data_IF_668231628632
#
_entry.id   IF_668231628632
#
_cell.length_a   1.000
_cell.length_b   1.000
_cell.length_c   1.000
_cell.angle_alpha   90.00
_cell.angle_beta   90.00
_cell.angle_gamma   90.00
#
_symmetry.space_group_name_H-M   'P 1'
#
loop_
_entity.id
_entity.type
_entity.pdbx_description
1 polymer ?
#
# COMPACT_ATOMS: atom_id res chain seq x y z
N UNK A 1 17.73 -8.95 -13.75
CA UNK A 1 17.67 -7.80 -14.74
C UNK A 1 16.54 -6.78 -14.55
N UNK A 2 15.81 -6.27 -15.37
CA UNK A 2 14.48 -5.65 -15.68
C UNK A 2 13.78 -6.30 -16.72
N UNK A 3 12.77 -6.35 -17.00
CA UNK A 3 11.97 -6.56 -18.29
C UNK A 3 11.75 -5.19 -18.91
N UNK A 4 12.08 -5.22 -20.01
CA UNK A 4 12.02 -3.66 -20.93
C UNK A 4 10.66 -4.25 -22.04
N UNK A 5 9.71 -5.34 -22.35
CA UNK A 5 9.23 -5.82 -23.23
C UNK A 5 7.72 -5.77 -22.39
N UNK A 6 6.43 -6.26 -22.99
CA UNK A 6 5.39 -6.91 -21.77
C UNK A 6 5.65 -6.97 -20.79
N UNK A 7 4.55 -6.86 -20.03
CA UNK A 7 4.81 -7.94 -18.46
C UNK A 7 3.97 -8.88 -18.85
N UNK A 8 4.87 -10.10 -17.90
CA UNK A 8 3.73 -11.26 -18.19
C UNK A 8 3.19 -11.59 -16.97
N UNK A 9 2.88 -11.00 -15.48
CA UNK A 9 2.01 -10.81 -14.48
C UNK A 9 0.75 -10.35 -14.33
N UNK A 10 0.37 -10.23 -13.37
CA UNK A 10 -1.16 -9.68 -13.24
C UNK A 10 -0.90 -8.99 -12.32
N UNK A 11 -1.61 -7.69 -12.39
CA UNK A 11 -2.34 -6.38 -11.77
C UNK A 11 -3.84 -7.13 -10.70
N UNK A 12 -3.83 -7.07 -9.66
CA UNK A 12 -4.88 -7.79 -8.81
C UNK A 12 -5.20 -6.36 -7.92
N UNK A 13 -6.40 -5.93 -8.17
CA UNK A 13 -7.38 -5.17 -7.24
C UNK A 13 -7.85 -6.07 -5.86
N UNK A 14 -7.94 -5.65 -4.72
CA UNK A 14 -8.15 -6.29 -3.49
C UNK A 14 -9.01 -5.21 -2.49
N UNK A 15 -9.93 -6.25 -1.50
CA UNK A 15 -10.48 -5.17 -0.62
C UNK A 15 -9.20 -5.43 0.76
N UNK A 16 -8.35 -4.23 1.15
CA UNK A 16 -7.51 -3.92 1.72
C UNK A 16 -7.85 -3.43 2.90
N UNK A 17 -9.96 -3.30 3.02
CA UNK A 17 -10.44 -3.27 4.34
C UNK A 17 -10.77 -4.48 5.50
N UNK A 18 -10.48 -5.78 4.83
CA UNK A 18 -10.20 -6.65 5.41
C UNK A 18 -9.50 -6.60 6.65
N UNK A 19 -8.31 -5.96 6.36
CA UNK A 19 -7.05 -5.73 6.91
C UNK A 19 -6.81 -4.76 7.84
N UNK A 20 -7.60 -3.79 7.98
CA UNK A 20 -8.06 -2.81 8.55
C UNK A 20 -9.74 -2.17 8.79
N UNK A 21 -10.62 -2.59 9.67
CA UNK A 21 -12.14 -2.51 10.12
C UNK A 21 -12.05 -0.54 9.75
N UNK A 22 -13.02 -0.40 9.17
CA UNK A 22 -13.44 1.22 8.76
C UNK A 22 -11.86 1.47 8.51
N UNK A 23 -11.10 1.45 7.30
CA UNK A 23 -9.89 1.92 6.94
C UNK A 23 -10.14 3.48 6.48
N UNK A 24 -11.48 4.00 6.09
CA UNK A 24 -11.10 5.24 5.72
C UNK A 24 -10.96 6.16 6.77
N UNK A 25 -11.51 5.71 7.96
CA UNK A 25 -11.55 6.18 9.07
C UNK A 25 -9.77 6.30 9.53
N UNK A 26 -9.10 5.82 8.82
CA UNK A 26 -7.78 5.99 9.38
C UNK A 26 -6.79 6.34 8.19
N UNK A 27 -7.31 6.75 6.92
CA UNK A 27 -6.81 7.30 6.40
C UNK A 27 -6.22 6.08 5.24
N UNK A 28 -7.24 5.17 5.00
CA UNK A 28 -6.94 3.52 4.18
C UNK A 28 -7.82 3.44 2.90
N UNK A 29 -7.65 3.86 2.13
CA UNK A 29 -8.62 3.04 1.14
C UNK A 29 -9.22 1.71 1.48
N UNK A 30 -10.02 0.96 0.83
CA UNK A 30 -11.09 0.10 0.91
C UNK A 30 -10.18 -1.10 0.21
N UNK A 31 -9.96 -0.33 -1.04
CA UNK A 31 -9.05 -1.02 -2.41
C UNK A 31 -7.37 -0.98 -2.31
N UNK A 32 -6.88 -1.99 -2.41
CA UNK A 32 -5.35 -2.22 -2.71
C UNK A 32 -4.97 -2.92 -4.32
N UNK A 33 -3.59 -2.99 -4.10
CA UNK A 33 -3.26 -3.47 -5.67
C UNK A 33 -2.32 -4.65 -5.09
N UNK A 34 -1.77 -5.49 -5.88
CA UNK A 34 -0.54 -6.30 -6.15
C UNK A 34 -0.32 -6.47 -7.28
N UNK A 35 1.07 -6.63 -7.67
CA UNK A 35 1.45 -6.89 -8.67
C UNK A 35 2.21 -8.72 -8.75
N UNK A 36 1.69 -9.47 -9.15
CA UNK A 36 2.18 -11.18 -9.11
C UNK A 36 2.90 -11.45 -10.76
N UNK A 37 4.26 -11.60 -10.39
CA UNK A 37 4.54 -11.78 -11.71
C UNK A 37 4.08 -13.80 -12.29
N UNK A 38 4.28 -13.75 -13.19
CA UNK A 38 3.98 -15.22 -13.95
C UNK A 38 4.48 -15.90 -12.94
N UNK A 39 5.64 -16.21 -12.96
CA UNK A 39 6.33 -17.10 -12.02
C UNK A 39 6.23 -17.47 -10.59
N UNK A 40 5.53 -16.36 -10.15
CA UNK A 40 5.07 -16.57 -8.24
C UNK A 40 3.19 -17.25 -8.68
N UNK A 41 3.12 -16.89 -10.01
CA UNK A 41 1.39 -17.40 -10.03
C UNK A 41 1.75 -18.93 -9.98
N UNK A 42 2.94 -19.48 -10.65
CA UNK A 42 3.23 -20.60 -11.40
C UNK A 42 3.59 -21.47 -10.05
N UNK A 43 3.77 -21.10 -8.79
CA UNK A 43 4.22 -21.50 -7.55
C UNK A 43 5.60 -21.43 -7.51
N UNK A 44 6.39 -20.52 -7.72
CA UNK A 44 8.00 -20.26 -7.40
C UNK A 44 8.06 -19.55 -6.07
N UNK A 45 8.60 -19.88 -5.22
CA UNK A 45 9.11 -18.93 -4.07
C UNK A 45 9.65 -17.69 -4.49
N UNK A 46 8.65 -17.04 -3.91
CA UNK A 46 8.97 -15.07 -4.29
C UNK A 46 9.12 -14.52 -3.52
N UNK A 47 10.28 -13.19 -3.28
CA UNK A 47 9.80 -12.30 -2.58
C UNK A 47 8.85 -10.99 -2.25
N UNK A 48 8.82 -10.75 -1.52
CA UNK A 48 7.27 -10.00 -0.96
C UNK A 48 8.51 -8.10 -1.02
N UNK A 49 7.68 -6.97 -1.77
CA UNK A 49 8.26 -6.06 -1.56
C UNK A 49 6.80 -4.81 -1.60
N UNK A 50 7.09 -4.25 -0.48
CA UNK A 50 5.76 -3.20 -0.65
C UNK A 50 6.40 -1.53 -0.57
N UNK A 51 5.68 -1.44 -2.11
CA UNK A 51 5.63 0.07 -1.88
C UNK A 51 4.89 1.15 -1.86
N UNK A 52 5.32 2.09 -1.13
CA UNK A 52 4.36 2.93 -0.95
C UNK A 52 4.66 4.50 -1.64
N UNK A 53 2.95 5.13 -1.82
CA UNK A 53 3.19 6.32 -2.56
C UNK A 53 2.81 7.23 -1.82
N UNK A 54 3.53 8.64 -2.42
CA UNK A 54 3.29 9.71 -1.72
C UNK A 54 1.80 10.22 -1.81
N UNK A 55 2.19 11.46 -0.93
CA UNK A 55 1.06 12.27 -0.40
C UNK A 55 0.30 12.70 -2.43
N UNK A 56 -0.52 12.62 -2.39
CA UNK A 56 -1.61 13.42 -3.70
C UNK A 56 -1.06 12.04 -4.52
N UNK A 57 -1.06 10.96 -4.66
CA UNK A 57 0.06 9.74 -5.55
C UNK A 57 -0.87 8.19 -5.50
N UNK A 58 -2.00 8.69 -4.13
CA UNK A 58 -2.91 7.19 -4.05
C UNK A 58 -3.82 7.10 -5.42
N UNK A 59 -4.34 6.37 -5.46
CA UNK A 59 -5.22 5.61 -6.67
C UNK A 59 -6.43 6.37 -7.34
N UNK A 60 -6.94 7.35 -5.54
CA UNK A 60 -8.16 7.97 -5.72
C UNK A 60 -7.78 9.38 -6.84
N UNK A 61 -6.39 9.49 -6.53
CA UNK A 61 -5.77 11.36 -6.79
C UNK A 61 -5.52 10.85 -8.13
N UNK A 62 -4.62 9.64 -8.80
CA UNK A 62 -3.83 9.42 -9.80
C UNK A 62 -4.45 8.52 -10.98
N UNK A 63 -5.11 7.54 -10.15
CA UNK A 63 -5.43 6.16 -10.45
C UNK A 63 -4.12 5.62 -10.32
N UNK A 64 -3.86 4.67 -11.46
CA UNK A 64 -3.09 3.60 -11.53
C UNK A 64 -1.45 3.77 -12.13
N UNK A 65 -1.26 5.63 -11.94
CA UNK A 65 -0.07 5.84 -12.31
C UNK A 65 0.97 5.81 -11.59
N UNK A 66 0.77 5.40 -10.56
CA UNK A 66 1.54 5.07 -9.56
C UNK A 66 2.26 3.46 -9.01
N UNK A 67 1.26 2.81 -9.56
CA UNK A 67 1.24 1.53 -9.48
C UNK A 67 1.85 1.03 -10.72
N UNK A 68 1.43 1.56 -12.29
CA UNK A 68 2.55 1.14 -13.45
C UNK A 68 3.43 1.72 -13.97
N UNK A 69 3.62 3.04 -12.83
CA UNK A 69 4.37 3.96 -13.73
C UNK A 69 6.46 4.13 -13.20
N UNK A 70 6.03 3.89 -12.08
CA UNK A 70 7.35 3.95 -11.05
C UNK A 70 8.21 2.82 -11.30
N UNK A 71 8.29 1.96 -12.24
CA UNK A 71 9.20 1.22 -12.76
C UNK A 71 9.56 -0.40 -11.79
N UNK A 72 9.20 -0.50 -10.30
CA UNK A 72 8.94 -1.72 -9.35
C UNK A 72 8.83 -3.04 -9.86
N UNK A 73 7.42 -3.03 -11.26
CA UNK A 73 6.88 -3.99 -11.76
C UNK A 73 7.85 -4.79 -12.79
N UNK A 74 9.38 -3.96 -13.64
CA UNK A 74 9.98 -4.41 -14.36
C UNK A 74 10.97 -4.99 -14.12
N UNK A 75 11.02 -4.97 -12.67
CA UNK A 75 12.11 -5.35 -11.74
C UNK A 75 11.76 -6.67 -11.05
N UNK A 76 10.13 -6.83 -10.91
CA UNK A 76 9.45 -7.48 -9.95
C UNK A 76 9.37 -8.95 -10.90
N UNK A 77 9.07 -8.23 -12.57
CA UNK A 77 8.39 -9.66 -13.46
C UNK A 77 9.35 -10.32 -13.82
N UNK A 78 10.43 -10.71 -13.52
CA UNK A 78 12.12 -10.91 -14.10
C UNK A 78 12.77 -11.39 -12.25
N UNK A 79 12.16 -11.33 -11.50
CA UNK A 79 13.44 -11.44 -10.27
C UNK A 79 12.48 -12.25 -9.27
N UNK A 80 10.86 -12.56 -9.43
CA UNK A 80 10.34 -13.50 -8.69
C UNK A 80 10.36 -12.64 -7.23
N UNK A 81 9.68 -11.54 -7.59
CA UNK A 81 9.03 -10.43 -6.30
C UNK A 81 7.63 -10.08 -7.01
N UNK A 82 6.83 -10.09 -5.84
CA UNK A 82 5.65 -9.77 -5.75
C UNK A 82 5.93 -8.34 -5.32
N UNK A 83 4.77 -7.42 -6.07
CA UNK A 83 4.73 -6.18 -5.13
C UNK A 83 3.63 -6.15 -4.56
N UNK A 84 3.48 -5.27 -3.43
CA UNK A 84 2.32 -4.68 -2.99
C UNK A 84 2.29 -3.08 -3.12
N UNK A 85 0.99 -3.12 -3.32
CA UNK A 85 0.99 -1.45 -3.59
C UNK A 85 -0.22 -0.85 -2.48
N UNK A 86 -0.34 -0.93 -1.31
CA UNK A 86 -1.47 -0.55 -0.54
C UNK A 86 -1.60 1.15 -0.62
N UNK A 87 -2.51 1.56 -0.15
CA UNK A 87 -3.67 2.70 -0.83
C UNK A 87 -4.10 4.14 0.33
N UNK A 88 -3.80 4.95 0.23
CA UNK A 88 -4.28 5.89 1.32
C UNK A 88 -5.68 6.45 0.70
N UNK A 89 -6.35 6.78 1.47
CA UNK A 89 -7.53 7.34 0.92
C UNK A 89 -7.46 8.95 1.61
N UNK A 90 -7.90 10.44 1.13
CA UNK A 90 -7.95 11.69 1.48
C UNK A 90 -9.29 11.72 2.40
N UNK A 91 -8.57 12.39 3.33
CA UNK A 91 -9.78 12.63 4.68
C UNK A 91 -9.72 13.88 4.56
N UNK A 92 -10.94 14.62 5.37
CA UNK A 92 -11.55 16.38 5.32
C UNK A 92 -11.81 16.22 7.01
N UNK A 93 -11.14 15.34 7.56
CA UNK A 93 -11.92 15.55 9.05
C UNK A 93 -10.36 16.21 9.46
N UNK A 94 -10.72 17.21 10.82
CA UNK A 94 -9.43 17.75 11.48
C UNK A 94 -9.71 16.97 12.28
N UNK A 95 -7.92 16.38 12.38
CA UNK A 95 -7.89 15.64 13.35
C UNK A 95 -6.54 16.35 14.17
N UNK A 96 -6.84 16.35 15.48
CA UNK A 96 -5.17 16.55 15.89
C UNK A 96 -4.45 15.56 15.93
N UNK A 97 -3.27 16.22 15.31
CA UNK A 97 -2.05 15.68 14.83
C UNK A 97 -0.95 14.58 16.62
N UNK A 98 -0.48 13.98 16.41
CA UNK A 98 0.35 13.78 17.37
C UNK A 98 1.83 14.13 17.32
N UNK A 99 2.08 14.51 16.81
CA UNK A 99 3.70 15.31 16.24
C UNK A 99 3.54 17.13 16.86
N UNK A 100 2.63 17.86 16.29
CA UNK A 100 2.65 19.24 16.78
C UNK A 100 0.95 19.60 17.54
N UNK A 101 0.37 18.40 17.93
CA UNK A 101 -0.76 19.13 18.38
C UNK A 101 -1.93 20.05 17.72
N UNK A 102 -1.57 20.34 16.59
CA UNK A 102 -2.27 21.01 15.37
C UNK A 102 -3.52 20.13 14.82
N UNK A 103 -4.55 20.64 14.58
CA UNK A 103 -5.61 20.26 13.87
C UNK A 103 -5.64 20.49 12.28
N UNK A 104 -5.02 19.70 11.87
CA UNK A 104 -4.46 19.34 10.04
C UNK A 104 -5.66 18.64 9.52
N UNK A 105 -6.38 18.86 8.40
CA UNK A 105 -7.09 17.40 7.69
C UNK A 105 -5.86 16.75 6.70
N UNK A 106 -6.06 15.02 6.35
CA UNK A 106 -5.06 14.97 5.38
C UNK A 106 -5.92 15.02 3.83
N UNK A 107 -6.24 15.84 3.58
CA UNK A 107 -6.87 15.93 2.07
C UNK A 107 -5.93 15.72 0.93
N UNK A 108 -4.54 15.52 0.82
CA UNK A 108 -3.57 14.94 0.45
C UNK A 108 -3.52 13.54 0.29
N UNK A 109 -4.62 12.82 1.16
CA UNK A 109 -4.09 11.01 0.98
C UNK A 109 -2.95 10.76 1.20
N UNK A 110 -2.03 11.47 2.11
CA UNK A 110 -0.90 10.87 2.37
C UNK A 110 -1.01 9.44 4.26
N UNK A 111 0.21 8.68 3.74
CA UNK A 111 0.59 8.02 5.20
C UNK A 111 0.26 8.86 6.65
N UNK A 112 0.17 8.10 7.26
CA UNK A 112 0.33 8.61 8.48
C UNK A 112 1.50 8.58 9.39
N UNK A 113 2.29 10.02 8.94
CA UNK A 113 3.81 10.39 9.51
C UNK A 113 3.43 11.59 10.53
N UNK A 114 2.33 11.67 11.29
CA UNK A 114 2.32 12.76 12.18
C UNK A 114 1.16 12.48 13.17
N UNK A 115 0.44 11.26 13.21
CA UNK A 115 -0.49 10.46 13.86
C UNK A 115 -1.69 11.41 13.93
N UNK A 116 -2.31 11.35 12.75
CA UNK A 116 -3.70 12.10 12.60
C UNK A 116 -4.54 10.68 12.79
N UNK A 117 -3.98 9.58 12.95
CA UNK A 117 -4.86 7.94 13.37
C UNK A 117 -4.32 7.62 14.97
N UNK A 118 -3.74 7.99 15.84
CA UNK A 118 -3.34 7.27 16.57
C UNK A 118 -2.32 8.29 17.06
N UNK A 119 -1.44 8.55 18.58
CA UNK A 119 -0.45 8.31 18.87
C UNK A 119 0.96 7.61 18.84
N UNK A 120 0.40 6.24 18.00
CA UNK A 120 1.18 5.02 17.94
C UNK A 120 1.06 5.32 16.27
N UNK A 121 1.12 6.24 15.95
CA UNK A 121 1.34 6.08 14.00
C UNK A 121 3.05 5.24 13.77
N UNK A 122 3.80 5.71 14.61
CA UNK A 122 5.27 5.48 14.46
C UNK A 122 5.81 4.14 14.68
N UNK A 123 5.12 3.37 15.62
CA UNK A 123 5.14 1.96 15.95
C UNK A 123 4.53 0.84 15.68
N UNK A 124 4.76 -0.56 15.99
CA UNK A 124 4.16 -1.42 15.54
C UNK A 124 2.41 -1.65 15.92
N UNK A 125 1.58 -0.79 16.91
CA UNK A 125 0.55 -0.95 16.70
C UNK A 125 -0.32 0.21 16.12
N UNK A 126 0.60 0.84 15.64
CA UNK A 126 0.10 2.12 14.84
C UNK A 126 -1.05 1.44 13.99
N UNK A 127 -2.52 2.11 13.40
CA UNK A 127 -3.51 1.63 12.39
C UNK A 127 -2.37 1.41 11.15
N UNK A 128 -2.34 1.86 10.87
CA UNK A 128 -2.11 1.84 9.25
C UNK A 128 -0.76 0.77 9.32
N UNK A 129 0.58 0.97 10.07
CA UNK A 129 1.72 -0.14 9.90
C UNK A 129 0.81 -1.35 10.36
N UNK A 130 0.08 -1.62 11.17
CA UNK A 130 -0.28 -2.80 11.32
C UNK A 130 -1.62 -3.26 10.41
N UNK A 131 -1.78 -2.57 9.35
CA UNK A 131 -2.95 -3.27 8.63
C UNK A 131 -1.59 -3.65 7.32
N UNK A 132 -0.40 -3.02 7.04
CA UNK A 132 0.51 -3.43 6.34
C UNK A 132 0.86 -4.90 6.67
N UNK A 133 1.39 -5.15 8.26
CA UNK A 133 1.43 -6.58 8.85
C UNK A 133 0.83 -7.59 8.61
N UNK A 134 -0.61 -7.10 8.56
CA UNK A 134 -1.49 -8.15 8.24
C UNK A 134 -1.81 -8.70 6.61
N UNK A 135 -1.51 -7.73 5.61
CA UNK A 135 -1.55 -7.85 4.25
C UNK A 135 -0.21 -8.88 4.17
N UNK A 136 0.44 -8.43 4.34
CA UNK A 136 2.40 -9.02 4.64
C UNK A 136 1.82 -10.51 5.50
N UNK A 137 1.40 -10.74 6.22
CA UNK A 137 1.07 -12.33 6.44
C UNK A 137 0.68 -12.92 5.78
N UNK A 138 -0.66 -12.54 4.97
CA UNK A 138 -1.83 -13.32 4.06
C UNK A 138 -0.57 -12.86 3.03
N UNK A 139 0.23 -12.38 2.38
CA UNK A 139 0.96 -13.09 1.35
C UNK A 139 1.75 -13.88 1.67
N UNK A 140 2.87 -13.89 2.88
CA UNK A 140 3.47 -14.87 2.97
C UNK A 140 3.20 -15.65 3.71
N UNK A 141 1.86 -16.40 3.96
CA UNK A 141 1.53 -17.79 4.86
C UNK A 141 0.84 -18.94 3.38
N UNK A 142 1.61 -18.39 2.48
CA UNK A 142 1.16 -19.75 1.03
C UNK A 142 2.71 -20.40 1.45
N UNK A 143 3.98 -20.02 1.90
CA UNK A 143 4.47 -20.72 1.85
C UNK A 143 5.04 -22.20 2.63
#
# INVERSE_FOLDING_TARGET
PRNNGVLNGKFIEFNQGEFLMNSSAYGMSDTAWIYVPKSCSDGAICKLHITYHGCQQSHEKIGDKYIKNTGYNRWADTNNIIILYPQTVATNAMDSTSTDRESIPNVNGCWDWVGWYGSDFDVKSGKQSSAMKKMMDRITSGF
#
